data_IF_900514516787
#
_entry.id   IF_900514516787
#
_cell.length_a   1.000
_cell.length_b   1.000
_cell.length_c   1.000
_cell.angle_alpha   90.00
_cell.angle_beta   90.00
_cell.angle_gamma   90.00
#
_symmetry.space_group_name_H-M   'P 1'
#
loop_
_entity.id
_entity.type
_entity.pdbx_description
1 polymer ?
#
# COMPACT_ATOMS: atom_id res chain seq x y z
N UNK A 1 -15.50 13.23 16.58
CA UNK A 1 -14.85 12.36 17.43
C UNK A 1 -15.89 11.50 18.18
N UNK A 2 -16.95 11.74 18.65
CA UNK A 2 -18.05 11.00 18.72
C UNK A 2 -18.59 9.95 18.09
N UNK A 3 -18.72 10.63 17.00
CA UNK A 3 -19.63 9.52 15.76
C UNK A 3 -18.23 8.42 15.09
N UNK A 4 -17.19 8.81 15.30
CA UNK A 4 -16.39 7.42 15.30
C UNK A 4 -16.51 6.14 15.93
N UNK A 5 -16.46 6.56 17.19
CA UNK A 5 -16.63 5.50 18.48
C UNK A 5 -18.07 4.44 18.99
N UNK A 6 -19.14 5.43 18.17
CA UNK A 6 -20.31 4.67 17.77
C UNK A 6 -20.52 3.66 16.99
N UNK A 7 -19.21 3.87 15.65
CA UNK A 7 -19.38 2.60 14.75
C UNK A 7 -18.35 1.77 15.35
N UNK A 8 -17.92 2.12 15.70
CA UNK A 8 -16.68 0.82 16.25
C UNK A 8 -17.60 0.00 17.45
N UNK A 9 -18.36 0.76 17.69
CA UNK A 9 -19.34 -0.26 18.96
C UNK A 9 -20.83 -0.87 18.31
N UNK A 10 -20.35 -0.44 17.09
CA UNK A 10 -21.67 -1.30 16.25
C UNK A 10 -21.24 -2.26 15.21
N UNK A 11 -19.70 -2.70 15.43
CA UNK A 11 -18.98 -3.48 14.47
C UNK A 11 -19.70 -4.79 14.99
N UNK A 12 -20.28 -5.50 14.68
CA UNK A 12 -20.68 -6.83 15.15
C UNK A 12 -20.44 -7.72 14.27
N UNK A 13 -19.56 -9.28 15.12
CA UNK A 13 -19.50 -10.19 14.33
C UNK A 13 -19.98 -10.69 13.33
N UNK A 14 -21.09 -10.55 13.48
CA UNK A 14 -22.45 -10.61 12.42
C UNK A 14 -22.18 -10.11 11.06
N UNK A 15 -21.48 -8.93 10.84
CA UNK A 15 -21.25 -7.85 9.62
C UNK A 15 -20.10 -8.62 8.98
N UNK A 16 -19.17 -8.93 9.46
CA UNK A 16 -18.03 -9.40 8.78
C UNK A 16 -18.09 -10.90 8.67
N UNK A 17 -18.75 -11.70 9.31
CA UNK A 17 -19.43 -12.76 8.04
C UNK A 17 -20.09 -12.63 7.28
N UNK A 18 -20.89 -11.81 7.23
CA UNK A 18 -21.52 -11.35 5.80
C UNK A 18 -20.33 -10.77 4.78
N UNK A 19 -19.65 -9.53 5.30
CA UNK A 19 -18.51 -9.01 4.09
C UNK A 19 -17.83 -10.10 3.75
N UNK A 20 -17.54 -11.55 4.67
CA UNK A 20 -16.48 -12.11 4.13
C UNK A 20 -17.23 -13.08 3.06
N UNK A 21 -18.86 -13.29 2.79
CA UNK A 21 -18.88 -13.99 1.97
C UNK A 21 -19.75 -13.49 1.58
N UNK A 22 -20.02 -11.87 0.58
CA UNK A 22 -19.72 -11.04 -0.38
C UNK A 22 -18.61 -10.86 -1.53
N UNK A 23 -17.66 -10.73 -0.66
CA UNK A 23 -16.27 -10.14 -0.93
C UNK A 23 -15.30 -10.82 -0.82
N UNK A 24 -15.39 -11.73 -0.52
CA UNK A 24 -14.54 -13.06 0.14
C UNK A 24 -13.43 -13.63 -1.07
N UNK A 25 -13.96 -13.38 -2.19
CA UNK A 25 -12.83 -13.22 -3.48
C UNK A 25 -12.10 -12.37 -3.48
N UNK A 26 -12.41 -11.10 -3.55
CA UNK A 26 -11.71 -9.93 -3.48
C UNK A 26 -10.75 -9.78 -2.08
N UNK A 27 -11.34 -10.52 -1.27
CA UNK A 27 -10.00 -10.56 0.37
C UNK A 27 -9.42 -11.18 -0.53
N UNK A 28 -9.50 -12.39 -0.67
CA UNK A 28 -8.49 -13.96 -0.87
C UNK A 28 -7.39 -13.11 -2.31
N UNK A 29 -8.18 -12.34 -3.31
CA UNK A 29 -7.16 -12.08 -4.48
C UNK A 29 -6.05 -10.79 -3.66
N UNK A 30 -6.68 -9.48 -2.92
CA UNK A 30 -5.99 -9.02 -1.92
C UNK A 30 -4.74 -9.80 -0.80
N UNK A 31 -5.14 -10.73 -0.67
CA UNK A 31 -4.04 -10.94 0.55
C UNK A 31 -3.43 -11.93 -0.68
N UNK A 32 -3.80 -12.52 -1.56
CA UNK A 32 -2.76 -13.44 -2.87
C UNK A 32 -1.54 -12.25 -3.04
N UNK A 33 -2.34 -11.32 -3.80
CA UNK A 33 -1.38 -10.05 -3.83
C UNK A 33 -0.41 -9.75 -2.98
N UNK A 34 -0.80 -9.25 -2.14
CA UNK A 34 -0.21 -9.37 -0.59
C UNK A 34 0.99 -10.19 -0.11
N UNK A 35 0.51 -11.22 0.15
CA UNK A 35 1.10 -12.57 0.41
C UNK A 35 2.67 -12.71 -1.35
N UNK A 36 1.85 -12.11 -2.20
CA UNK A 36 3.12 -12.42 -3.66
C UNK A 36 4.35 -11.17 -3.21
N UNK A 37 3.80 -10.08 -2.89
CA UNK A 37 4.19 -8.53 -2.27
C UNK A 37 5.66 -9.24 -1.33
N UNK A 38 5.43 -9.74 -0.31
CA UNK A 38 6.02 -9.92 0.50
C UNK A 38 7.21 -10.92 0.54
N UNK A 39 7.33 -12.13 -0.19
CA UNK A 39 7.74 -13.42 -1.13
C UNK A 39 8.77 -12.29 -2.12
N UNK A 40 8.34 -11.79 -2.44
CA UNK A 40 9.51 -11.09 -3.54
C UNK A 40 10.17 -9.82 -3.01
N UNK A 41 9.77 -9.34 -1.65
CA UNK A 41 10.47 -8.39 -1.06
C UNK A 41 11.68 -9.38 -0.30
N UNK A 42 11.56 -10.67 0.40
CA UNK A 42 12.46 -11.21 0.95
C UNK A 42 13.44 -11.67 0.02
N UNK A 43 13.10 -12.38 -1.43
CA UNK A 43 13.56 -12.44 -2.19
C UNK A 43 14.75 -11.39 -2.67
N UNK A 44 14.66 -9.62 -2.67
CA UNK A 44 15.26 -8.82 -2.58
C UNK A 44 16.39 -9.14 -1.48
N UNK A 45 16.27 -9.44 -0.94
CA UNK A 45 17.76 -9.08 0.58
C UNK A 45 18.39 -10.40 0.27
N UNK A 46 17.91 -11.39 -0.75
CA UNK A 46 19.25 -12.62 -1.23
C UNK A 46 20.16 -12.02 -2.36
N UNK A 47 19.62 -11.32 -3.50
CA UNK A 47 19.68 -10.67 -4.98
C UNK A 47 20.70 -9.27 -4.48
N UNK A 48 19.99 -8.42 -3.46
CA UNK A 48 20.31 -6.94 -3.82
C UNK A 48 20.92 -6.64 -2.21
N UNK A 49 22.11 -6.02 -1.87
CA UNK A 49 22.34 -4.59 -0.65
C UNK A 49 20.71 -4.22 -0.77
N UNK A 50 20.59 -4.25 0.62
CA UNK A 50 19.86 -3.85 1.96
C UNK A 50 19.57 -2.38 1.53
N UNK A 51 20.61 -1.58 1.39
CA UNK A 51 21.16 -0.32 1.45
C UNK A 51 20.53 0.19 -0.37
N UNK A 52 20.47 -0.65 -1.42
CA UNK A 52 19.45 -0.86 -2.45
C UNK A 52 18.20 -0.76 -2.50
N UNK A 53 17.73 -1.92 -1.76
CA UNK A 53 16.41 -2.60 -1.76
C UNK A 53 15.36 -1.80 -1.05
N UNK A 54 15.47 -1.19 -0.21
CA UNK A 54 14.72 0.05 0.71
C UNK A 54 14.62 0.84 -0.24
N UNK A 55 15.55 1.83 -0.88
CA UNK A 55 14.84 2.96 -1.89
C UNK A 55 13.86 1.98 -3.28
N UNK A 56 14.11 1.01 -3.42
CA UNK A 56 13.80 0.21 -4.74
C UNK A 56 12.15 0.49 -3.85
N UNK A 57 11.97 -0.39 -2.71
CA UNK A 57 10.23 -0.86 -2.44
C UNK A 57 10.19 0.64 -2.01
N UNK A 58 10.23 1.92 -1.96
CA UNK A 58 10.04 3.26 -1.61
C UNK A 58 9.24 3.65 -3.26
N UNK A 59 9.32 3.19 -3.93
CA UNK A 59 9.14 3.70 -5.44
C UNK A 59 8.14 2.90 -5.55
N UNK A 60 7.28 1.88 -5.13
CA UNK A 60 5.87 0.92 -4.59
C UNK A 60 4.97 1.80 -4.35
N UNK A 61 5.64 2.98 -3.39
CA UNK A 61 4.67 3.68 -2.25
C UNK A 61 4.07 4.93 -3.49
N UNK A 62 5.37 5.42 -4.69
CA UNK A 62 4.71 6.05 -5.47
C UNK A 62 3.88 5.72 -6.46
N UNK A 63 3.70 4.09 -7.15
CA UNK A 63 2.71 3.57 -7.68
C UNK A 63 0.98 3.31 -6.77
N UNK A 64 1.41 3.82 -5.85
CA UNK A 64 0.21 3.81 -4.73
C UNK A 64 -0.19 5.33 -4.51
N UNK A 65 0.31 6.06 -4.53
CA UNK A 65 -0.06 7.53 -4.94
C UNK A 65 -0.59 7.91 -6.32
N UNK A 66 0.29 7.48 -7.03
CA UNK A 66 -0.46 7.34 -8.45
C UNK A 66 -1.89 6.95 -8.73
N UNK A 67 -2.05 5.65 -8.33
CA UNK A 67 -2.83 4.50 -8.30
C UNK A 67 -3.82 5.04 -7.65
N UNK A 68 -3.68 4.90 -6.49
CA UNK A 68 -4.81 5.41 -5.18
C UNK A 68 -4.81 6.56 -5.58
N UNK A 69 -4.49 7.63 -5.95
CA UNK A 69 -4.39 9.22 -6.13
C UNK A 69 -5.79 9.63 -7.30
N UNK A 70 -5.46 8.25 -8.58
CA UNK A 70 -6.35 8.47 -9.59
C UNK A 70 -7.57 7.29 -9.00
N UNK A 71 -7.30 6.41 -8.04
CA UNK A 71 -9.09 5.81 -7.84
C UNK A 71 -9.41 6.91 -5.91
N UNK A 72 -9.26 7.41 -5.62
CA UNK A 72 -10.03 7.90 -4.87
C UNK A 72 -9.73 9.52 -4.92
N UNK A 73 -9.86 9.61 -5.90
CA UNK A 73 -9.93 11.28 -6.08
C UNK A 73 -9.21 12.16 -5.06
N UNK A 74 -8.03 11.87 -4.58
CA UNK A 74 -7.26 12.74 -3.65
C UNK A 74 -7.19 14.75 -4.60
N UNK A 75 -7.86 15.59 -3.88
CA UNK A 75 -7.48 16.37 -4.52
C UNK A 75 -5.84 17.17 -4.19
N UNK A 76 -5.38 16.52 -3.51
CA UNK A 76 -3.52 16.63 -3.24
C UNK A 76 -2.94 16.14 -3.80
N UNK A 77 -3.48 15.10 -4.95
CA UNK A 77 -2.17 14.37 -5.04
C UNK A 77 -0.80 15.00 -6.08
N UNK A 78 -1.20 16.69 -6.58
CA UNK A 78 0.28 17.21 -7.12
C UNK A 78 1.24 17.33 -5.92
N UNK A 79 0.84 17.57 -4.50
CA UNK A 79 2.17 17.88 -3.62
C UNK A 79 2.10 16.37 -2.93
N UNK A 80 1.64 15.29 -3.20
CA UNK A 80 2.11 14.14 -2.93
C UNK A 80 2.98 13.00 -4.23
N UNK A 81 2.86 13.47 -5.52
CA UNK A 81 3.82 13.35 -6.38
C UNK A 81 4.98 14.36 -6.20
N UNK A 82 5.09 15.35 -6.08
CA UNK A 82 6.16 15.66 -6.09
C UNK A 82 7.06 15.68 -4.62
N UNK A 83 6.68 15.23 -3.91
CA UNK A 83 7.34 14.32 -3.00
C UNK A 83 7.96 12.91 -3.09
N UNK A 84 7.15 12.35 -4.57
CA UNK A 84 7.39 11.15 -4.54
C UNK A 84 8.31 10.89 -5.62
N UNK A 85 8.78 11.89 -6.24
CA UNK A 85 9.82 12.21 -7.26
C UNK A 85 11.19 12.77 -7.08
N UNK A 86 10.82 13.18 -5.41
CA UNK A 86 12.00 13.55 -4.36
C UNK A 86 12.18 12.44 -4.24
N UNK A 87 11.39 11.20 -3.50
CA UNK A 87 11.72 9.78 -3.39
C UNK A 87 12.76 9.20 -4.05
N UNK A 88 11.91 9.20 -5.34
CA UNK A 88 13.12 8.27 -6.75
C UNK A 88 13.86 9.05 -6.63
N UNK A 89 14.57 10.59 -7.12
CA UNK A 89 15.73 10.69 -6.97
C UNK A 89 16.55 10.62 -6.23
N UNK A 90 16.11 10.65 -4.94
CA UNK A 90 17.16 10.04 -3.51
C UNK A 90 17.50 8.90 -3.80
N UNK A 91 16.36 7.15 -4.28
CA UNK A 91 16.78 6.57 -4.27
C UNK A 91 17.69 6.61 -5.33
N UNK A 92 17.55 7.07 -6.83
CA UNK A 92 18.36 6.68 -7.74
C UNK A 92 19.66 7.22 -7.35
N UNK A 93 20.03 8.53 -6.48
CA UNK A 93 21.49 8.85 -5.91
C UNK A 93 21.71 7.93 -4.96
N UNK A 94 21.21 6.75 -4.22
CA UNK A 94 21.91 5.75 -3.82
C UNK A 94 22.28 4.78 -4.21
N UNK A 95 21.67 4.74 -5.48
CA UNK A 95 22.27 3.78 -6.59
C UNK A 95 23.46 3.77 -7.91
N UNK A 96 24.34 5.66 -7.53
CA UNK A 96 25.01 5.97 -8.66
C UNK A 96 26.15 6.03 -7.55
#
# INVERSE_FOLDING_TARGET
AELLVLEWVRFDMGDLKKDFREDGKWLALAGALFFISILLGLKTLELAPVSLAIPIRRTSALFSIVLGGRMFHEKNIKRKLSAATLMVLGAALIIV
#
